data_IF_525160778753
#
_entry.id   IF_525160778753
#
_cell.length_a   1.000
_cell.length_b   1.000
_cell.length_c   1.000
_cell.angle_alpha   90.00
_cell.angle_beta   90.00
_cell.angle_gamma   90.00
#
_symmetry.space_group_name_H-M   'P 1'
#
loop_
_entity.id
_entity.type
_entity.pdbx_description
1 polymer ?
#
# COMPACT_ATOMS: atom_id res chain seq x y z
N UNK A 1 -2.23 -3.58 20.84
CA UNK A 1 -2.77 -3.78 22.11
C UNK A 1 -3.74 -4.62 22.32
N UNK A 2 -3.62 -5.38 23.97
CA UNK A 2 -4.27 -5.45 24.33
C UNK A 2 -6.01 -5.45 24.73
N UNK A 3 -6.09 -3.88 24.64
CA UNK A 3 -7.51 -3.52 24.60
C UNK A 3 -8.25 -4.02 23.23
N UNK A 4 -7.20 -3.71 22.39
CA UNK A 4 -7.74 -3.87 21.06
C UNK A 4 -7.60 -5.34 20.38
N UNK A 5 -7.33 -6.16 21.57
CA UNK A 5 -6.80 -7.53 20.88
C UNK A 5 -8.83 -7.79 20.54
N UNK A 6 -9.55 -7.82 21.53
CA UNK A 6 -11.23 -8.14 20.71
C UNK A 6 -11.25 -7.74 19.61
N UNK A 7 -10.67 -6.89 18.57
CA UNK A 7 -11.13 -6.10 17.59
C UNK A 7 -10.23 -6.20 16.62
N UNK A 8 -8.99 -6.85 16.40
CA UNK A 8 -7.89 -7.03 15.62
C UNK A 8 -9.41 -8.24 14.30
N UNK A 9 -9.58 -8.69 14.66
CA UNK A 9 -10.48 -9.59 13.43
C UNK A 9 -11.53 -8.49 12.81
N UNK A 10 -12.21 -7.46 13.21
CA UNK A 10 -12.41 -6.27 12.36
C UNK A 10 -11.65 -5.57 11.25
N UNK A 11 -10.31 -5.62 12.05
CA UNK A 11 -9.51 -4.59 11.55
C UNK A 11 -8.74 -5.17 9.84
N UNK A 12 -8.21 -6.58 10.36
CA UNK A 12 -7.26 -7.27 9.84
C UNK A 12 -8.10 -8.43 9.21
N UNK A 13 -9.65 -8.71 9.23
CA UNK A 13 -10.23 -9.88 8.76
C UNK A 13 -10.20 -10.29 7.67
N UNK A 14 -10.33 -9.44 6.54
CA UNK A 14 -10.11 -9.08 5.16
C UNK A 14 -8.61 -9.68 4.64
N UNK A 15 -7.97 -10.10 5.25
CA UNK A 15 -6.40 -10.04 5.13
C UNK A 15 -6.56 -11.70 4.20
N UNK A 16 -7.31 -12.68 4.80
CA UNK A 16 -7.06 -13.96 3.49
C UNK A 16 -7.96 -13.78 2.66
N UNK A 17 -8.63 -13.13 2.51
CA UNK A 17 -9.40 -12.71 1.06
C UNK A 17 -8.55 -11.77 0.13
N UNK A 18 -7.74 -10.93 0.83
CA UNK A 18 -6.59 -10.28 0.13
C UNK A 18 -5.28 -10.79 -0.45
N UNK A 19 -4.85 -11.90 0.89
CA UNK A 19 -3.93 -12.67 0.01
C UNK A 19 -4.16 -13.79 -1.00
N UNK A 20 -5.59 -14.23 -0.98
CA UNK A 20 -6.28 -15.13 -2.28
C UNK A 20 -6.10 -14.30 -3.45
N UNK A 21 -6.34 -13.07 -3.56
CA UNK A 21 -6.99 -12.48 -4.48
C UNK A 21 -5.68 -12.01 -4.92
N UNK A 22 -4.56 -11.38 -4.34
CA UNK A 22 -2.80 -11.00 -4.96
C UNK A 22 -2.82 -12.24 -5.43
N UNK A 23 -2.74 -13.75 -4.59
CA UNK A 23 -1.97 -14.33 -5.43
C UNK A 23 -2.53 -15.06 -7.20
N UNK A 24 -3.91 -15.15 -6.81
CA UNK A 24 -4.86 -15.35 -8.02
C UNK A 24 -4.46 -13.99 -9.45
N UNK A 25 -4.60 -13.01 -8.71
CA UNK A 25 -4.33 -11.62 -9.84
C UNK A 25 -2.88 -11.64 -10.52
N UNK A 26 -1.91 -11.98 -9.38
CA UNK A 26 -0.49 -12.00 -9.70
C UNK A 26 -0.25 -13.54 -10.83
N UNK A 27 -0.28 -14.82 -10.33
CA UNK A 27 -0.29 -15.97 -10.94
C UNK A 27 0.52 -16.14 -9.95
N UNK A 28 0.97 -15.83 -9.05
CA UNK A 28 1.94 -16.12 -8.07
C UNK A 28 1.94 -16.56 -6.65
N UNK A 29 1.68 -17.64 -6.21
CA UNK A 29 0.98 -17.95 -4.59
C UNK A 29 1.96 -17.10 -3.59
N UNK A 30 0.94 -16.70 -2.48
CA UNK A 30 2.28 -16.26 -1.48
C UNK A 30 3.03 -16.43 -1.05
N UNK A 31 4.32 -15.74 -1.09
CA UNK A 31 5.53 -17.07 -1.55
C UNK A 31 5.96 -16.91 0.08
N UNK A 32 5.52 -16.65 1.28
CA UNK A 32 6.09 -17.35 2.39
C UNK A 32 5.23 -17.96 3.53
N UNK A 33 5.41 -18.62 4.27
CA UNK A 33 4.98 -20.15 4.89
C UNK A 33 4.19 -19.21 5.96
N UNK A 34 3.90 -17.74 6.72
CA UNK A 34 3.28 -17.33 6.85
C UNK A 34 3.10 -16.00 6.67
N UNK A 35 1.87 -15.19 7.42
CA UNK A 35 2.07 -13.50 7.61
C UNK A 35 1.43 -13.16 8.79
N UNK A 36 1.93 -12.21 9.21
CA UNK A 36 1.62 -11.30 10.46
C UNK A 36 1.11 -10.31 10.11
N UNK A 37 0.86 -9.18 11.09
CA UNK A 37 0.28 -8.15 10.98
C UNK A 37 0.46 -7.32 12.74
N UNK A 38 1.35 -6.24 12.58
CA UNK A 38 1.56 -6.25 14.26
C UNK A 38 1.76 -4.49 14.55
N UNK A 39 0.86 -4.25 15.09
CA UNK A 39 0.57 -2.66 15.59
C UNK A 39 1.01 -2.29 16.35
N UNK A 40 2.45 -1.28 16.07
CA UNK A 40 3.10 -0.74 17.41
C UNK A 40 2.44 0.55 17.69
N UNK A 41 3.11 1.19 18.67
CA UNK A 41 2.98 2.69 19.23
C UNK A 41 3.91 3.47 18.82
N UNK A 42 4.14 4.80 18.39
CA UNK A 42 5.05 5.53 18.24
C UNK A 42 6.00 5.25 16.61
N UNK A 43 5.20 4.45 15.95
CA UNK A 43 5.86 4.22 14.65
C UNK A 43 6.33 5.79 13.60
N UNK A 44 7.29 5.51 13.17
CA UNK A 44 7.50 7.09 12.23
C UNK A 44 6.70 6.57 10.82
N UNK A 45 6.22 6.13 10.59
CA UNK A 45 5.83 6.13 9.06
C UNK A 45 4.40 5.25 9.78
N UNK A 46 3.49 5.35 8.57
CA UNK A 46 2.29 4.53 8.11
C UNK A 46 1.94 3.18 8.65
N UNK A 47 2.80 2.46 7.91
CA UNK A 47 3.49 1.06 7.79
C UNK A 47 4.70 0.44 7.41
N UNK A 48 4.84 -0.70 7.26
CA UNK A 48 6.29 -0.72 6.63
C UNK A 48 5.93 -2.98 6.52
N UNK A 49 6.45 -2.71 5.50
CA UNK A 49 6.29 -4.47 4.71
C UNK A 49 7.14 -5.41 5.19
N UNK A 50 7.80 -5.34 6.61
CA UNK A 50 8.54 -6.62 6.98
C UNK A 50 8.74 -7.85 6.57
N UNK A 51 9.03 -8.47 5.94
CA UNK A 51 9.08 -9.52 5.44
C UNK A 51 8.05 -10.85 5.94
N UNK A 52 7.27 -11.10 5.73
CA UNK A 52 5.95 -11.90 6.60
C UNK A 52 5.65 -11.34 7.78
N UNK A 53 6.01 -10.29 7.80
CA UNK A 53 5.19 -9.48 9.90
C UNK A 53 5.33 -8.01 9.40
N UNK A 54 4.00 -7.51 8.47
CA UNK A 54 4.12 -5.95 8.27
C UNK A 54 3.96 -4.91 9.70
N UNK A 55 4.24 -4.23 9.69
CA UNK A 55 4.31 -3.13 11.02
C UNK A 55 3.38 -2.30 10.65
N UNK A 56 2.45 -1.93 11.61
CA UNK A 56 1.14 -0.99 11.37
C UNK A 56 1.40 0.10 12.10
N UNK A 57 1.01 1.34 12.15
CA UNK A 57 0.87 2.58 12.97
C UNK A 57 -0.38 2.45 14.32
N UNK A 58 -0.51 2.98 15.47
CA UNK A 58 -1.23 2.96 16.32
C UNK A 58 -2.52 3.37 15.95
N UNK A 59 -2.74 4.32 14.81
CA UNK A 59 -4.00 4.61 14.48
C UNK A 59 -4.83 3.10 14.28
N UNK A 60 -4.17 1.92 13.89
CA UNK A 60 -4.95 0.72 13.54
C UNK A 60 -5.14 0.14 14.81
N UNK A 61 -5.22 0.97 15.63
CA UNK A 61 -6.09 0.39 17.22
C UNK A 61 -7.26 1.09 17.30
N UNK A 62 -8.14 0.27 16.71
CA UNK A 62 -9.27 1.42 16.42
C UNK A 62 -10.86 0.59 16.77
N UNK A 63 -11.72 1.55 17.63
CA UNK A 63 -12.88 0.72 18.27
C UNK A 63 -13.82 0.29 16.93
N UNK A 64 -15.26 -0.30 17.08
CA UNK A 64 -16.57 -0.23 16.15
C UNK A 64 -16.73 0.92 15.86
N UNK A 65 -17.24 1.70 16.59
CA UNK A 65 -16.87 3.12 16.28
C UNK A 65 -16.18 3.60 15.27
N UNK A 66 -14.85 4.04 15.51
CA UNK A 66 -13.90 4.62 14.46
C UNK A 66 -13.82 3.87 13.41
N UNK A 67 -13.91 2.40 12.88
CA UNK A 67 -13.72 1.72 12.16
C UNK A 67 -14.91 2.11 10.95
N UNK A 68 -15.96 2.69 11.39
CA UNK A 68 -16.87 3.00 10.46
C UNK A 68 -16.58 4.01 9.75
N UNK A 69 -15.56 5.22 10.27
CA UNK A 69 -15.27 6.35 9.52
C UNK A 69 -14.35 6.24 8.96
N UNK A 70 -13.64 5.27 9.36
CA UNK A 70 -12.24 5.16 8.56
C UNK A 70 -11.78 3.21 8.67
N UNK A 71 -11.43 2.44 7.82
CA UNK A 71 -11.13 1.01 7.81
C UNK A 71 -9.23 1.33 7.71
N UNK A 72 -8.92 1.87 7.56
CA UNK A 72 -7.42 1.56 6.72
C UNK A 72 -6.77 0.52 5.94
N UNK A 73 -7.80 -0.31 5.40
CA UNK A 73 -7.86 -1.38 4.09
C UNK A 73 -6.91 -0.94 3.29
N UNK A 74 -7.09 0.07 2.55
CA UNK A 74 -6.10 0.14 1.65
C UNK A 74 -4.33 0.42 2.23
N UNK A 75 -3.96 0.76 3.16
CA UNK A 75 -2.39 0.24 3.87
C UNK A 75 -2.56 -1.44 4.12
N UNK A 76 -3.87 -2.04 4.71
CA UNK A 76 -3.21 -3.21 5.10
C UNK A 76 -2.96 -3.95 3.42
N UNK A 77 -3.87 -3.51 2.21
CA UNK A 77 -3.76 -3.99 0.90
C UNK A 77 -2.46 -3.18 0.56
N UNK A 78 -1.62 -2.26 0.75
CA UNK A 78 -0.35 -2.07 0.28
C UNK A 78 0.86 -2.22 0.96
N UNK A 79 0.51 -2.70 2.20
CA UNK A 79 1.31 -3.49 2.62
C UNK A 79 1.99 -5.41 2.68
N UNK A 80 0.58 -5.64 2.24
CA UNK A 80 0.57 -7.07 2.00
C UNK A 80 1.25 -7.48 0.56
N UNK A 81 0.29 -6.33 -0.53
CA UNK A 81 0.98 -6.24 -1.49
C UNK A 81 2.87 -6.39 -2.39
N UNK A 82 3.06 -5.65 -0.88
CA UNK A 82 4.74 -5.25 -1.02
C UNK A 82 5.46 -6.98 -0.71
N UNK A 83 4.65 -7.75 -0.51
CA UNK A 83 5.29 -9.36 -0.53
C UNK A 83 5.75 -9.97 -1.76
N UNK A 84 4.88 -9.56 -2.88
CA UNK A 84 5.69 -9.36 -4.06
C UNK A 84 6.33 -8.56 -4.69
N UNK A 85 5.97 -7.38 -4.70
CA UNK A 85 6.60 -6.27 -5.27
C UNK A 85 7.34 -5.45 -4.03
N UNK A 86 8.99 -5.99 -3.85
CA UNK A 86 9.39 -5.03 -2.18
C UNK A 86 10.24 -6.44 -2.16
N UNK A 87 9.85 -7.76 -1.41
CA UNK A 87 10.10 -8.56 -0.57
C UNK A 87 10.28 -9.58 -1.69
N UNK A 88 9.98 -10.07 -2.38
CA UNK A 88 10.11 -11.22 -3.63
C UNK A 88 10.89 -10.57 -4.40
N UNK A 89 10.60 -9.43 -5.27
CA UNK A 89 10.71 -8.82 -6.21
C UNK A 89 11.53 -7.39 -5.79
N UNK A 90 12.69 -7.17 -5.27
CA UNK A 90 12.96 -5.73 -4.90
C UNK A 90 13.87 -4.63 -5.86
N UNK A 91 13.58 -3.80 -5.21
CA UNK A 91 14.00 -2.25 -6.22
C UNK A 91 15.71 -2.45 -6.61
N UNK A 92 16.45 -2.83 -6.76
CA UNK A 92 18.15 -2.44 -7.42
C UNK A 92 18.28 -1.52 -6.18
N UNK A 93 17.89 -0.43 -6.34
CA UNK A 93 18.13 1.19 -5.76
C UNK A 93 17.11 1.82 -5.33
N UNK A 94 17.56 2.77 -4.88
CA UNK A 94 16.45 4.00 -4.08
C UNK A 94 16.13 4.76 -5.32
N UNK A 95 16.72 4.91 -6.40
CA UNK A 95 16.09 5.69 -8.00
C UNK A 95 15.02 4.42 -8.16
N UNK A 96 15.13 3.68 -8.08
CA UNK A 96 13.78 2.11 -8.42
C UNK A 96 12.56 2.12 -7.55
N UNK A 97 12.97 2.52 -6.14
CA UNK A 97 11.50 2.54 -5.31
C UNK A 97 10.36 2.47 -5.78
N UNK A 98 10.31 3.11 -7.01
CA UNK A 98 8.64 2.36 -7.55
C UNK A 98 8.12 1.39 -7.97
N UNK A 99 9.50 0.44 -8.42
CA UNK A 99 9.02 -1.27 -8.32
C UNK A 99 8.25 -1.69 -6.98
N UNK A 100 8.64 -1.25 -5.80
CA UNK A 100 7.91 -1.33 -4.33
C UNK A 100 6.65 -0.30 -4.58
N UNK A 101 6.87 0.59 -4.58
CA UNK A 101 6.03 1.66 -3.85
C UNK A 101 4.60 1.60 -4.64
N UNK A 102 5.03 2.09 -5.89
CA UNK A 102 4.35 2.02 -7.19
C UNK A 102 2.95 0.95 -7.33
N UNK A 103 3.65 0.00 -6.97
CA UNK A 103 3.01 -1.70 -7.43
C UNK A 103 2.29 -1.79 -6.14
N UNK A 104 2.67 -1.47 -5.02
CA UNK A 104 2.30 -1.48 -3.25
C UNK A 104 0.47 -0.44 -3.32
N UNK A 105 1.00 0.93 -3.79
CA UNK A 105 0.05 1.94 -4.26
C UNK A 105 -1.19 1.58 -5.25
N UNK A 106 -0.88 0.73 -6.33
CA UNK A 106 -1.44 -0.14 -7.15
C UNK A 106 -2.40 -0.77 -6.67
N UNK A 107 -1.74 -1.85 -5.97
CA UNK A 107 -2.36 -2.97 -5.34
C UNK A 107 -3.17 -2.73 -4.20
N UNK A 108 -3.49 -1.25 -3.47
CA UNK A 108 -4.96 -0.79 -3.11
C UNK A 108 -6.15 -0.60 -3.83
N UNK A 109 -5.54 0.13 -5.53
CA UNK A 109 -6.82 0.50 -6.33
C UNK A 109 -7.41 -0.87 -6.79
N UNK A 110 -6.42 -1.98 -6.83
CA UNK A 110 -6.47 -3.23 -7.54
C UNK A 110 -7.49 -4.24 -6.18
N UNK A 111 -7.26 -4.06 -4.93
CA UNK A 111 -7.82 -4.34 -4.20
C UNK A 111 -9.10 -3.70 -3.81
N UNK A 112 -9.64 -2.67 -4.05
CA UNK A 112 -10.63 -2.01 -3.82
C UNK A 112 -12.03 -1.85 -4.69
N UNK A 113 -11.08 -2.30 -6.32
CA UNK A 113 -11.90 -2.33 -7.55
C UNK A 113 -12.84 -4.05 -7.62
N UNK A 114 -11.60 -4.99 -6.88
CA UNK A 114 -11.94 -6.74 -6.37
C UNK A 114 -13.54 -6.35 -5.49
N UNK A 115 -13.29 -5.08 -4.11
CA UNK A 115 -13.95 -5.63 -3.11
C UNK A 115 -14.90 -4.46 -3.38
N UNK A 116 -14.87 -3.60 -4.09
CA UNK A 116 -16.25 -2.79 -3.76
C UNK A 116 -16.79 -2.10 -5.10
N UNK A 117 -15.86 -2.40 -6.07
CA UNK A 117 -16.47 -1.92 -7.14
C UNK A 117 -15.48 -0.89 -8.19
N UNK A 118 -15.67 -0.54 -9.48
CA UNK A 118 -14.70 -0.04 -9.86
C UNK A 118 -14.92 1.94 -9.50
N UNK A 119 -16.14 1.65 -9.20
CA UNK A 119 -16.37 3.35 -8.65
C UNK A 119 -15.86 3.71 -6.98
N UNK A 120 -15.44 2.83 -6.40
CA UNK A 120 -15.27 3.11 -5.24
C UNK A 120 -13.08 2.91 -5.58
N UNK A 121 -13.01 2.18 -6.23
CA UNK A 121 -11.76 2.08 -6.81
C UNK A 121 -11.06 3.67 -7.35
N UNK A 122 -11.98 4.07 -8.46
CA UNK A 122 -11.74 5.12 -9.43
C UNK A 122 -12.00 6.75 -8.08
N UNK A 123 -12.84 6.45 -6.93
CA UNK A 123 -12.81 7.70 -5.87
C UNK A 123 -11.18 7.47 -5.94
N UNK A 124 -10.61 6.23 -5.43
CA UNK A 124 -9.09 6.28 -4.81
C UNK A 124 -8.10 6.60 -5.56
N UNK A 125 -8.10 6.72 -6.46
CA UNK A 125 -7.27 6.83 -7.79
C UNK A 125 -7.67 8.44 -7.61
N UNK A 126 -8.46 9.03 -7.78
CA UNK A 126 -8.97 10.03 -8.12
C UNK A 126 -8.28 10.95 -6.83
N UNK A 127 -8.24 10.43 -5.65
CA UNK A 127 -7.59 11.12 -4.43
C UNK A 127 -5.89 11.25 -4.55
N UNK A 128 -5.51 10.20 -5.26
CA UNK A 128 -4.23 9.67 -5.63
C UNK A 128 -3.36 11.23 -6.21
N UNK A 129 -4.48 11.29 -7.73
CA UNK A 129 -4.01 12.03 -8.19
C UNK A 129 -3.86 13.46 -7.77
N UNK A 130 -5.26 13.83 -7.04
CA UNK A 130 -5.04 15.05 -6.21
C UNK A 130 -3.82 15.32 -5.41
N UNK A 131 -3.42 14.11 -4.92
CA UNK A 131 -2.27 14.22 -4.06
C UNK A 131 -1.58 14.29 -5.05
N UNK A 132 -1.04 13.86 -5.82
CA UNK A 132 0.06 14.41 -6.41
C UNK A 132 -0.02 15.92 -7.30
N UNK A 133 -1.37 15.73 -7.71
CA UNK A 133 -1.41 17.59 -8.07
C UNK A 133 -0.98 18.68 -7.35
N UNK A 134 -1.37 18.21 -6.18
CA UNK A 134 -1.22 19.07 -4.99
C UNK A 134 0.22 19.84 -4.84
N UNK A 135 1.27 18.99 -4.81
CA UNK A 135 2.38 19.58 -5.12
C UNK A 135 3.56 20.14 -6.65
N UNK A 136 3.34 21.60 -6.86
CA UNK A 136 3.98 21.58 -8.07
C UNK A 136 5.42 21.62 -8.60
N UNK A 137 6.14 20.96 -7.16
CA UNK A 137 7.35 20.41 -7.91
C UNK A 137 6.92 18.98 -8.32
N UNK A 138 6.34 18.27 -7.63
CA UNK A 138 6.19 16.95 -8.59
C UNK A 138 5.71 16.84 -9.98
N UNK A 139 5.63 17.90 -10.84
CA UNK A 139 5.30 17.83 -11.83
C UNK A 139 6.24 17.74 -12.68
N UNK A 140 7.84 18.28 -12.04
CA UNK A 140 9.02 18.12 -12.83
C UNK A 140 9.87 17.21 -12.60
N UNK A 141 9.28 15.95 -11.41
CA UNK A 141 9.63 14.76 -11.00
C UNK A 141 9.62 13.83 -12.01
N UNK A 142 10.33 13.11 -12.54
CA UNK A 142 10.63 11.89 -13.48
C UNK A 142 10.12 10.58 -11.94
N UNK A 143 9.41 9.81 -12.44
CA UNK A 143 9.27 8.21 -11.41
C UNK A 143 10.29 7.70 -10.86
N UNK A 144 11.58 7.12 -11.74
CA UNK A 144 12.84 6.99 -11.45
C UNK A 144 13.97 7.90 -11.28
N UNK A 145 14.36 8.20 -10.47
CA UNK A 145 15.15 9.41 -10.54
C UNK A 145 16.40 9.15 -9.78
N UNK A 146 17.72 9.12 -10.19
CA UNK A 146 18.78 9.11 -10.02
C UNK A 146 19.75 10.32 -8.82
N UNK A 147 19.13 11.33 -9.35
CA UNK A 147 19.38 12.42 -9.01
C UNK A 147 19.01 12.50 -7.53
N UNK A 148 19.05 12.21 -6.33
CA UNK A 148 18.76 12.46 -4.99
C UNK A 148 19.62 12.63 -4.13
N UNK A 149 19.88 13.38 -2.86
CA UNK A 149 20.86 13.47 -2.12
C UNK A 149 20.69 12.99 -0.49
N UNK A 150 19.43 12.40 -0.28
CA UNK A 150 18.80 11.51 0.64
C UNK A 150 18.04 10.67 0.22
N UNK A 151 17.95 9.05 0.51
CA UNK A 151 17.01 8.58 0.29
C UNK A 151 15.40 9.03 0.21
N UNK A 152 15.14 9.27 1.60
CA UNK A 152 13.86 10.37 2.04
C UNK A 152 13.20 11.10 1.12
N UNK A 153 14.15 11.57 0.18
CA UNK A 153 13.60 12.38 -0.93
C UNK A 153 12.77 11.77 -2.08
N UNK A 154 12.96 9.70 -1.88
CA UNK A 154 12.30 9.49 -2.68
C UNK A 154 10.96 8.35 -2.24
N UNK A 155 10.78 8.87 -0.98
CA UNK A 155 9.24 8.60 -0.72
C UNK A 155 8.41 9.76 -0.27
N UNK A 156 7.80 9.50 -1.77
CA UNK A 156 6.69 10.86 -2.40
C UNK A 156 5.70 10.85 -3.27
N UNK A 157 4.96 11.61 -3.36
CA UNK A 157 3.94 11.30 -4.10
C UNK A 157 4.22 11.20 -5.82
N UNK A 158 5.15 10.87 -6.29
CA UNK A 158 5.60 10.52 -7.62
C UNK A 158 6.16 8.79 -7.10
N UNK A 159 7.13 8.38 -6.28
CA UNK A 159 7.09 7.49 -6.25
C UNK A 159 5.72 6.47 -5.72
N UNK A 160 4.99 6.96 -5.23
CA UNK A 160 3.61 6.27 -4.99
C UNK A 160 2.49 6.12 -5.44
N UNK A 161 1.81 7.96 -5.30
CA UNK A 161 0.63 7.99 -6.33
C UNK A 161 0.62 8.17 -7.71
N UNK A 162 1.81 8.93 -8.43
CA UNK A 162 1.91 9.08 -10.02
C UNK A 162 2.22 7.31 -10.36
N UNK A 163 2.94 6.82 -10.03
CA UNK A 163 3.79 5.47 -10.10
C UNK A 163 2.28 4.81 -10.51
N UNK A 164 1.60 4.32 -9.34
CA UNK A 164 0.32 3.74 -9.00
C UNK A 164 -0.56 3.60 -10.46
N UNK A 165 -0.81 5.17 -10.64
CA UNK A 165 -1.46 5.99 -11.59
C UNK A 165 -1.33 5.25 -13.14
N UNK A 166 0.35 6.20 -13.16
CA UNK A 166 0.48 4.88 -14.36
C UNK A 166 0.30 3.30 -14.97
N UNK A 167 0.17 2.21 -13.70
CA UNK A 167 0.31 1.23 -14.19
C UNK A 167 -1.28 1.21 -14.24
N UNK A 168 -2.23 1.60 -13.66
CA UNK A 168 -3.30 1.66 -14.33
C UNK A 168 -3.46 2.30 -15.69
N UNK A 169 -2.89 3.30 -16.10
CA UNK A 169 -2.86 3.99 -17.85
C UNK A 169 -2.46 2.23 -18.31
N UNK A 170 -1.07 1.92 -17.90
CA UNK A 170 -0.98 0.81 -18.86
C UNK A 170 -1.97 -0.14 -18.73
N UNK A 171 -2.46 -0.56 -17.65
CA UNK A 171 -3.50 -1.85 -17.61
C UNK A 171 -4.84 -1.45 -18.79
N UNK A 172 -5.13 -0.05 -18.58
CA UNK A 172 -6.50 -0.14 -19.39
C UNK A 172 -5.46 0.21 -21.01
N UNK A 173 -4.63 0.53 -21.37
CA UNK A 173 -4.00 0.53 -22.57
C UNK A 173 -4.22 -0.91 -23.49
#
# INVERSE_FOLDING_TARGET
EPAYAPYARMIFGKTPEMLEFFSQRLGVDFPWDKYAQIVVRNFVSGAMENTSASVFFDRMNMTPAAYKDETYEDIVAHELFHHWFGDLVTAESWSNLPLNESFATYGEYLWLEHKYGEEEADMHGLNDALAYLAKQKNATLDVIRFDYADREQMFDEVSYQKGGRRLHMVRKT
#
